data_IF_796841464887
#
_entry.id   IF_796841464887
#
_cell.length_a   1.000
_cell.length_b   1.000
_cell.length_c   1.000
_cell.angle_alpha   90.00
_cell.angle_beta   90.00
_cell.angle_gamma   90.00
#
_symmetry.space_group_name_H-M   'P 1'
#
loop_
_entity.id
_entity.type
_entity.pdbx_description
1 polymer ?
#
# COMPACT_ATOMS: atom_id res chain seq x y z
N UNK A 1 -14.43 -64.69 -33.78
CA UNK A 1 -14.89 -65.21 -35.25
C UNK A 1 -14.06 -63.96 -35.95
N UNK A 2 -13.92 -64.10 -37.38
CA UNK A 2 -13.28 -63.72 -38.66
C UNK A 2 -12.21 -62.32 -38.26
N UNK A 3 -11.61 -61.80 -38.93
CA UNK A 3 -10.77 -62.36 -40.14
C UNK A 3 -9.51 -61.63 -40.59
N UNK A 4 -8.61 -62.40 -41.44
CA UNK A 4 -7.27 -61.70 -41.31
C UNK A 4 -7.35 -61.17 -42.73
N UNK A 5 -6.23 -60.39 -42.86
CA UNK A 5 -5.35 -60.06 -44.32
C UNK A 5 -4.79 -58.76 -44.00
N UNK A 6 -3.47 -58.37 -44.12
CA UNK A 6 -2.29 -58.99 -44.07
C UNK A 6 -1.40 -59.08 -45.02
N UNK A 7 -0.43 -57.93 -45.10
CA UNK A 7 0.66 -57.23 -46.55
C UNK A 7 1.97 -56.24 -45.45
N UNK A 8 3.06 -56.78 -45.87
CA UNK A 8 4.20 -57.04 -46.32
C UNK A 8 4.29 -56.98 -47.96
N UNK A 9 5.19 -56.69 -48.93
CA UNK A 9 6.39 -57.14 -48.85
C UNK A 9 6.91 -55.65 -49.73
N UNK A 10 8.31 -55.02 -48.94
CA UNK A 10 9.84 -55.72 -48.26
C UNK A 10 10.97 -54.82 -49.15
N UNK A 11 12.28 -54.99 -48.24
CA UNK A 11 13.59 -54.44 -49.03
C UNK A 11 13.80 -53.66 -50.03
N UNK A 12 14.48 -52.68 -49.25
CA UNK A 12 16.00 -52.33 -49.40
C UNK A 12 16.82 -53.00 -50.05
N UNK A 13 18.16 -51.69 -50.06
CA UNK A 13 19.27 -52.28 -50.70
C UNK A 13 19.75 -50.74 -50.90
N UNK A 14 21.17 -50.38 -50.92
CA UNK A 14 22.46 -50.45 -50.24
C UNK A 14 23.57 -49.05 -50.19
N UNK A 15 24.46 -49.37 -49.89
CA UNK A 15 25.59 -48.56 -50.01
C UNK A 15 26.04 -47.41 -51.49
N UNK A 16 26.04 -45.98 -51.02
CA UNK A 16 27.30 -45.28 -52.35
C UNK A 16 28.37 -44.82 -51.20
N UNK A 17 29.73 -44.82 -51.69
CA UNK A 17 30.57 -44.11 -51.46
C UNK A 17 31.43 -43.08 -52.01
N UNK A 18 31.67 -42.20 -51.22
CA UNK A 18 33.02 -41.40 -51.83
C UNK A 18 33.06 -40.14 -52.81
N UNK A 19 33.55 -38.87 -52.37
CA UNK A 19 34.64 -38.01 -53.39
C UNK A 19 34.22 -37.14 -54.10
N UNK A 20 34.46 -35.85 -53.60
CA UNK A 20 35.28 -35.00 -54.26
C UNK A 20 34.89 -33.71 -55.27
N UNK A 21 34.89 -32.55 -55.14
CA UNK A 21 35.28 -31.35 -55.99
C UNK A 21 33.92 -30.75 -57.03
N UNK A 22 33.63 -29.76 -57.12
CA UNK A 22 34.56 -28.41 -57.00
C UNK A 22 33.40 -27.10 -56.60
N UNK A 23 33.90 -26.07 -56.32
CA UNK A 23 33.21 -24.28 -56.10
C UNK A 23 32.18 -24.28 -56.55
N UNK A 24 30.94 -23.78 -55.88
CA UNK A 24 30.21 -22.35 -55.67
C UNK A 24 30.16 -21.19 -54.76
N UNK A 25 30.68 -20.31 -54.69
CA UNK A 25 31.13 -19.36 -53.76
C UNK A 25 29.63 -18.58 -53.53
N UNK A 26 28.98 -19.42 -52.57
CA UNK A 26 27.76 -18.64 -51.95
C UNK A 26 28.30 -17.72 -50.67
N UNK A 27 28.06 -16.83 -50.61
CA UNK A 27 28.27 -15.47 -49.59
C UNK A 27 26.82 -15.38 -48.39
N UNK A 28 27.02 -16.57 -47.27
CA UNK A 28 26.20 -16.61 -46.43
C UNK A 28 26.44 -15.72 -45.58
N UNK A 29 25.80 -14.79 -45.32
CA UNK A 29 25.29 -13.11 -44.18
C UNK A 29 25.83 -14.10 -42.83
N UNK A 30 26.69 -13.74 -42.26
CA UNK A 30 26.80 -14.18 -40.61
C UNK A 30 26.19 -13.25 -39.98
N UNK A 31 24.86 -13.75 -39.68
CA UNK A 31 23.64 -12.99 -38.80
C UNK A 31 24.42 -13.30 -37.35
N UNK A 32 25.53 -12.41 -36.59
CA UNK A 32 25.22 -12.65 -35.53
C UNK A 32 24.40 -12.62 -35.00
N UNK A 33 23.99 -13.58 -33.96
CA UNK A 33 23.01 -13.60 -33.03
C UNK A 33 23.08 -12.40 -31.62
N UNK A 34 23.08 -11.26 -31.77
CA UNK A 34 23.14 -10.04 -31.08
C UNK A 34 23.03 -10.43 -29.25
N UNK A 35 23.79 -10.54 -28.44
CA UNK A 35 22.72 -10.90 -27.32
C UNK A 35 22.01 -10.37 -26.80
N UNK A 36 21.09 -11.31 -26.83
CA UNK A 36 20.25 -10.59 -25.92
C UNK A 36 20.42 -10.68 -23.86
N UNK A 37 20.29 -9.42 -24.06
CA UNK A 37 20.92 -9.03 -22.26
C UNK A 37 19.85 -9.23 -21.76
N UNK A 38 19.96 -10.33 -21.38
CA UNK A 38 18.98 -10.70 -19.84
C UNK A 38 19.05 -9.77 -19.51
N UNK A 39 17.76 -8.38 -19.19
CA UNK A 39 17.83 -7.53 -18.54
C UNK A 39 17.59 -7.91 -17.29
N UNK A 40 18.46 -8.62 -16.37
CA UNK A 40 18.35 -8.99 -14.71
C UNK A 40 17.09 -8.15 -14.14
N UNK A 41 15.59 -8.09 -14.16
CA UNK A 41 15.15 -7.16 -13.20
C UNK A 41 14.90 -6.99 -12.26
N UNK A 42 15.63 -5.77 -11.35
CA UNK A 42 16.26 -6.08 -10.56
C UNK A 42 14.52 -5.66 -9.71
N UNK A 43 14.43 -6.79 -8.42
CA UNK A 43 12.90 -6.85 -8.47
C UNK A 43 13.16 -5.56 -7.08
N UNK A 44 12.91 -4.54 -7.37
CA UNK A 44 13.09 -3.44 -6.59
C UNK A 44 11.60 -3.86 -5.34
N UNK A 45 12.86 -3.74 -4.08
CA UNK A 45 11.80 -4.12 -2.86
C UNK A 45 10.54 -3.34 -2.87
N UNK A 46 9.45 -3.93 -2.52
CA UNK A 46 8.22 -3.48 -1.63
C UNK A 46 8.36 -2.53 -0.68
N UNK A 47 8.67 -1.16 -0.20
CA UNK A 47 8.16 -0.34 0.55
C UNK A 47 7.76 -0.56 1.52
N UNK A 48 8.41 -0.67 2.62
CA UNK A 48 7.19 -0.92 4.06
C UNK A 48 6.25 -0.41 3.69
N UNK A 49 5.36 0.44 3.32
CA UNK A 49 4.16 1.53 4.00
C UNK A 49 3.53 0.72 2.67
N UNK A 50 3.83 0.39 1.49
CA UNK A 50 3.18 -0.26 0.52
C UNK A 50 2.73 -1.97 1.33
N UNK A 51 3.10 -2.83 2.14
CA UNK A 51 3.06 -4.23 2.46
C UNK A 51 2.39 -3.48 3.69
N UNK A 52 2.61 -2.70 4.68
CA UNK A 52 2.08 -2.29 5.81
C UNK A 52 0.28 -1.62 5.40
N UNK A 53 0.39 -0.83 4.20
CA UNK A 53 -1.41 -0.17 4.32
C UNK A 53 -1.38 0.78 4.96
N UNK A 54 -2.59 1.69 4.89
CA UNK A 54 -2.81 2.86 5.56
C UNK A 54 -2.90 2.54 6.84
N UNK A 55 -3.40 3.71 8.12
CA UNK A 55 -3.35 3.49 9.45
C UNK A 55 -2.83 4.42 9.61
N UNK A 56 -2.38 4.12 11.21
CA UNK A 56 -1.33 5.33 12.20
C UNK A 56 0.15 4.71 12.36
N UNK A 57 1.29 5.23 12.48
CA UNK A 57 2.15 4.95 13.50
C UNK A 57 2.69 6.29 14.27
N UNK A 58 2.76 5.36 15.28
CA UNK A 58 3.98 6.05 16.38
C UNK A 58 5.74 6.54 15.31
N UNK A 59 6.60 7.09 16.08
CA UNK A 59 7.81 6.56 16.46
C UNK A 59 8.22 5.64 17.92
N UNK A 60 8.52 5.02 18.12
CA UNK A 60 9.09 4.75 19.89
C UNK A 60 10.66 5.93 19.93
N UNK A 61 11.38 6.82 18.98
CA UNK A 61 12.00 7.45 19.64
C UNK A 61 11.75 9.40 19.08
N UNK A 62 10.55 9.35 18.67
CA UNK A 62 10.00 10.91 18.24
C UNK A 62 8.69 10.80 17.97
N UNK A 63 8.30 11.67 19.04
CA UNK A 63 6.63 12.32 18.52
C UNK A 63 6.36 13.18 17.26
N UNK A 64 7.47 13.78 16.82
CA UNK A 64 7.36 14.32 15.64
C UNK A 64 7.49 13.45 14.25
N UNK A 65 7.21 12.24 14.40
CA UNK A 65 7.12 11.25 13.22
C UNK A 65 5.90 10.65 13.24
N UNK A 66 4.95 10.84 14.75
CA UNK A 66 4.03 10.24 14.71
C UNK A 66 2.86 10.73 13.55
N UNK A 67 2.33 10.14 12.80
CA UNK A 67 1.40 10.46 11.79
C UNK A 67 0.36 9.41 11.01
N UNK A 68 -0.82 9.98 10.59
CA UNK A 68 -1.71 8.98 9.78
C UNK A 68 -1.19 9.15 8.42
N UNK A 69 -1.44 7.97 7.59
CA UNK A 69 -1.11 7.27 6.56
C UNK A 69 -2.42 6.85 5.79
N UNK A 70 -2.17 7.47 4.20
CA UNK A 70 -3.61 6.90 3.29
C UNK A 70 -2.69 6.16 2.43
N UNK A 71 -2.80 4.92 2.15
CA UNK A 71 -2.18 3.79 1.16
C UNK A 71 -3.29 3.90 -0.20
N UNK A 72 -2.69 4.74 -1.31
CA UNK A 72 -3.34 4.47 -2.58
C UNK A 72 -2.93 3.20 -3.36
N UNK A 73 -4.01 3.00 -4.21
CA UNK A 73 -3.53 2.30 -5.32
C UNK A 73 -4.30 1.60 -6.83
N UNK A 74 -3.60 2.13 -7.63
CA UNK A 74 -4.40 1.64 -8.97
C UNK A 74 -3.53 0.94 -9.92
N UNK A 75 -4.25 0.23 -10.79
CA UNK A 75 -3.48 -0.55 -12.17
C UNK A 75 -3.63 0.49 -13.24
N UNK A 76 -2.59 0.45 -13.88
CA UNK A 76 -2.49 0.95 -15.31
C UNK A 76 -2.66 -0.60 -16.48
N UNK A 77 -2.90 0.30 -17.58
CA UNK A 77 -2.68 -0.61 -19.24
C UNK A 77 -1.58 -0.22 -19.61
N UNK A 78 -1.42 1.16 -20.11
CA UNK A 78 -0.34 1.75 -20.83
C UNK A 78 0.55 2.57 -20.37
N UNK A 79 0.25 3.46 -19.41
CA UNK A 79 1.52 4.36 -18.78
C UNK A 79 1.00 4.48 -16.74
N UNK A 80 1.90 4.84 -16.38
CA UNK A 80 1.68 4.97 -15.14
C UNK A 80 1.47 6.62 -14.78
N UNK A 81 1.35 7.04 -15.58
CA UNK A 81 1.18 9.05 -15.59
C UNK A 81 -0.10 9.21 -14.85
N UNK A 82 -1.23 8.94 -15.26
CA UNK A 82 -2.59 8.90 -15.48
C UNK A 82 -3.01 8.03 -13.84
N UNK A 83 -2.06 6.90 -13.58
CA UNK A 83 -2.01 6.11 -12.56
C UNK A 83 -1.90 6.34 -11.07
N UNK A 84 -0.43 7.48 -11.79
CA UNK A 84 -0.18 8.37 -9.89
C UNK A 84 -1.03 9.23 -9.67
N UNK A 85 -1.91 9.74 -10.31
CA UNK A 85 -3.09 10.91 -10.19
C UNK A 85 -4.07 10.07 -9.17
N UNK A 86 -4.71 9.13 -9.82
CA UNK A 86 -5.66 8.13 -9.64
C UNK A 86 -5.79 7.31 -7.97
N UNK A 87 -3.98 7.19 -8.29
CA UNK A 87 -3.34 6.59 -6.49
C UNK A 87 -3.43 8.11 -5.32
N UNK A 88 -3.43 8.70 -5.81
CA UNK A 88 -2.76 9.57 -4.90
C UNK A 88 -4.24 10.28 -4.35
N UNK A 89 -5.51 10.24 -5.31
CA UNK A 89 -6.92 10.38 -4.48
C UNK A 89 -7.60 9.27 -4.07
N UNK A 90 -6.76 7.98 -4.53
CA UNK A 90 -7.28 6.63 -3.53
C UNK A 90 -6.30 6.81 -2.23
N UNK A 91 -5.33 7.28 -2.05
CA UNK A 91 -4.14 7.99 -1.00
C UNK A 91 -4.84 9.08 0.12
N UNK A 92 -5.80 10.28 -0.65
CA UNK A 92 -6.40 11.02 0.34
C UNK A 92 -7.62 10.49 0.78
N UNK A 93 -8.43 9.71 -0.12
CA UNK A 93 -9.22 9.30 0.49
C UNK A 93 -9.46 8.16 1.50
N UNK A 94 -8.06 7.26 1.56
CA UNK A 94 -7.81 6.19 2.26
C UNK A 94 -7.61 6.91 3.58
N UNK A 95 -6.97 8.01 3.82
CA UNK A 95 -6.71 8.80 5.12
C UNK A 95 -7.36 9.59 5.64
N UNK A 96 -8.55 10.23 4.57
CA UNK A 96 -10.15 10.36 5.12
C UNK A 96 -11.03 9.74 5.83
N UNK A 97 -10.67 8.72 5.20
CA UNK A 97 -11.39 7.27 6.52
C UNK A 97 -10.70 6.98 7.43
N UNK A 98 -8.93 6.94 7.33
CA UNK A 98 -8.23 6.86 8.85
C UNK A 98 -8.88 7.81 9.98
N UNK A 99 -8.75 9.40 9.41
CA UNK A 99 -9.06 10.31 10.19
C UNK A 99 -10.88 10.27 10.39
N UNK A 100 -11.76 9.69 9.97
CA UNK A 100 -12.89 9.85 10.37
C UNK A 100 -13.21 8.20 11.53
N UNK A 101 -11.89 7.27 11.48
CA UNK A 101 -12.04 6.43 12.51
C UNK A 101 -11.57 7.17 13.60
N UNK A 102 -10.45 7.81 12.91
CA UNK A 102 -9.87 8.51 14.73
C UNK A 102 -10.78 9.65 15.01
N UNK A 103 -11.78 10.22 14.35
CA UNK A 103 -12.31 11.47 15.21
C UNK A 103 -13.85 10.65 15.83
N UNK A 104 -14.52 9.54 15.16
CA UNK A 104 -15.08 8.10 15.98
C UNK A 104 -14.72 7.94 17.09
N UNK A 105 -13.11 7.47 17.45
CA UNK A 105 -12.79 7.13 18.44
C UNK A 105 -12.62 8.14 19.73
N UNK A 106 -12.43 9.79 19.26
CA UNK A 106 -12.46 10.31 20.17
C UNK A 106 -14.17 10.41 21.03
N UNK A 107 -14.55 10.77 20.17
CA UNK A 107 -15.94 11.46 20.58
C UNK A 107 -16.55 10.08 21.56
N UNK A 108 -16.31 8.44 20.95
CA UNK A 108 -16.24 7.11 21.81
C UNK A 108 -16.13 7.43 23.06
N UNK A 109 -14.37 7.67 23.20
CA UNK A 109 -13.71 7.50 24.50
C UNK A 109 -14.08 8.56 25.07
N UNK A 110 -14.43 9.88 24.77
CA UNK A 110 -14.40 10.61 25.51
C UNK A 110 -15.98 10.59 26.81
N UNK A 111 -16.90 10.09 25.53
CA UNK A 111 -18.20 9.98 26.37
C UNK A 111 -18.39 8.50 27.20
N UNK A 112 -17.77 7.62 27.02
CA UNK A 112 -17.57 6.39 27.34
C UNK A 112 -16.80 6.34 29.01
N UNK A 113 -15.39 6.87 28.84
CA UNK A 113 -14.80 6.94 29.54
C UNK A 113 -14.60 8.11 31.08
N UNK A 114 -15.49 9.21 30.39
CA UNK A 114 -15.01 10.60 31.34
C UNK A 114 -16.17 11.01 32.20
N UNK A 115 -16.46 10.87 33.42
CA UNK A 115 -17.32 11.67 34.32
C UNK A 115 -17.55 13.22 33.65
N UNK A 116 -18.70 13.01 33.21
CA UNK A 116 -19.61 14.83 32.59
C UNK A 116 -19.29 15.76 34.22
N UNK A 117 -19.09 15.61 35.37
CA UNK A 117 -18.96 15.94 36.65
C UNK A 117 -17.17 16.78 36.64
N UNK A 118 -16.48 15.83 35.82
CA UNK A 118 -14.85 16.04 36.49
C UNK A 118 -14.81 17.65 35.34
N UNK A 119 -13.63 18.51 35.83
CA UNK A 119 -13.10 19.27 34.61
C UNK A 119 -12.73 19.10 33.71
N UNK A 120 -13.36 19.89 32.51
CA UNK A 120 -12.53 20.02 31.46
C UNK A 120 -13.25 17.81 30.32
N UNK A 121 -14.80 17.83 30.85
CA UNK A 121 -15.83 17.44 30.43
C UNK A 121 -16.05 18.35 29.09
N UNK A 122 -16.31 17.88 28.25
CA UNK A 122 -16.39 18.56 26.59
C UNK A 122 -18.31 18.37 26.27
N UNK A 123 -18.97 18.92 25.70
CA UNK A 123 -20.22 18.45 25.81
C UNK A 123 -20.19 17.64 24.36
N UNK A 124 -21.23 17.09 24.15
CA UNK A 124 -20.91 16.37 22.57
C UNK A 124 -21.79 16.82 21.42
N UNK A 125 -22.41 17.78 21.39
CA UNK A 125 -22.19 18.60 20.40
C UNK A 125 -20.97 19.41 20.17
N UNK A 126 -20.66 20.31 21.36
CA UNK A 126 -19.59 20.84 21.22
C UNK A 126 -18.07 20.10 20.35
N UNK A 127 -18.14 18.87 20.97
CA UNK A 127 -17.26 17.80 20.32
C UNK A 127 -17.31 17.66 19.13
N UNK A 128 -18.52 17.38 18.77
CA UNK A 128 -18.48 17.38 17.36
C UNK A 128 -18.62 18.71 16.37
N UNK A 129 -18.61 19.86 16.85
CA UNK A 129 -18.08 21.31 16.11
C UNK A 129 -16.70 21.46 16.19
N UNK A 130 -16.04 20.95 17.21
CA UNK A 130 -14.36 21.59 17.24
C UNK A 130 -14.11 20.16 16.48
N UNK A 131 -14.56 18.72 16.09
CA UNK A 131 -13.74 17.43 15.11
C UNK A 131 -14.07 18.19 13.65
N UNK A 132 -15.53 18.88 13.30
CA UNK A 132 -15.83 19.28 11.97
C UNK A 132 -15.00 19.95 11.82
N UNK A 133 -14.74 21.18 12.64
CA UNK A 133 -13.98 22.42 12.11
C UNK A 133 -12.19 22.32 12.07
N UNK A 134 -11.88 21.12 12.72
CA UNK A 134 -10.52 20.85 12.64
C UNK A 134 -10.50 19.77 11.10
N UNK A 135 -11.34 19.09 11.07
CA UNK A 135 -11.56 18.18 10.01
C UNK A 135 -10.67 19.26 8.57
N UNK A 136 -11.56 19.77 7.95
CA UNK A 136 -11.92 21.00 7.26
C UNK A 136 -10.22 21.28 6.95
N UNK A 137 -9.61 21.68 7.75
CA UNK A 137 -8.00 22.49 7.95
C UNK A 137 -7.08 21.35 7.79
N UNK A 138 -7.36 19.77 8.48
CA UNK A 138 -6.39 18.97 8.36
C UNK A 138 -6.45 18.26 7.32
N UNK A 139 -7.12 18.41 6.24
CA UNK A 139 -7.33 17.79 5.10
C UNK A 139 -6.61 18.59 3.82
N UNK A 140 -7.07 19.70 4.07
CA UNK A 140 -5.68 20.48 3.23
C UNK A 140 -4.33 20.34 3.65
N UNK A 141 -3.79 20.07 4.81
CA UNK A 141 -2.48 19.74 5.28
C UNK A 141 -1.94 18.70 4.80
N UNK A 142 -2.54 17.37 4.37
CA UNK A 142 -2.57 16.13 3.92
C UNK A 142 -1.77 16.30 2.29
N UNK A 143 -0.63 15.77 2.48
CA UNK A 143 0.30 15.73 1.27
C UNK A 143 0.81 14.29 0.77
N UNK A 144 1.02 14.04 -0.35
CA UNK A 144 1.39 13.01 -0.79
C UNK A 144 2.91 13.31 -0.44
N UNK A 145 3.65 12.10 -0.34
CA UNK A 145 4.73 11.91 0.06
C UNK A 145 5.82 10.58 -0.14
N UNK A 146 5.02 9.87 -0.79
CA UNK A 146 6.16 8.71 -1.47
C UNK A 146 5.44 8.31 -2.73
N UNK A 147 5.72 7.80 -3.39
CA UNK A 147 5.39 7.19 -4.86
C UNK A 147 5.98 5.75 -4.90
N UNK A 148 5.41 4.77 -5.20
CA UNK A 148 5.97 3.17 -5.70
C UNK A 148 5.31 2.39 -6.96
N UNK A 149 5.80 1.73 -7.86
CA UNK A 149 5.47 1.75 -9.41
C UNK A 149 5.58 0.33 -8.90
N UNK A 150 4.83 -1.38 -8.80
CA UNK A 150 4.58 -2.39 -9.54
C UNK A 150 4.92 -2.24 -10.32
N UNK A 151 5.98 -2.67 -11.66
CA UNK A 151 6.31 -3.28 -13.22
C UNK A 151 5.47 -4.84 -13.24
N UNK A 152 5.72 -5.76 -12.40
CA UNK A 152 5.11 -7.09 -12.27
C UNK A 152 3.53 -7.12 -11.86
N UNK A 153 3.02 -6.12 -12.16
CA UNK A 153 1.68 -6.32 -11.56
C UNK A 153 1.14 -5.00 -12.00
N UNK A 154 1.65 -4.15 -12.96
CA UNK A 154 1.09 -2.85 -13.58
C UNK A 154 0.55 -1.83 -13.02
N UNK A 155 0.92 -1.94 -11.37
CA UNK A 155 0.25 -1.42 -9.98
C UNK A 155 1.09 -0.29 -9.53
N UNK A 156 0.07 1.15 -9.67
CA UNK A 156 0.99 2.47 -9.27
C UNK A 156 0.24 2.46 -7.76
N UNK A 157 1.20 3.09 -6.56
CA UNK A 157 0.99 3.15 -5.39
C UNK A 157 1.55 4.64 -4.84
N UNK A 158 0.48 5.33 -4.04
CA UNK A 158 0.63 6.96 -3.59
C UNK A 158 0.94 6.87 -2.12
N UNK A 159 1.23 7.57 -1.38
CA UNK A 159 1.02 7.66 0.38
C UNK A 159 1.15 9.13 0.87
N UNK A 160 -0.24 9.08 0.98
CA UNK A 160 -0.24 10.28 1.44
C UNK A 160 -0.32 10.47 3.66
N UNK A 161 0.46 11.40 3.69
CA UNK A 161 0.63 11.39 4.94
C UNK A 161 0.20 13.09 6.05
N UNK A 162 -0.47 13.00 7.20
CA UNK A 162 -0.60 13.65 8.02
C UNK A 162 -0.19 13.68 9.05
N UNK A 163 0.69 14.50 10.19
CA UNK A 163 1.40 14.24 11.23
C UNK A 163 0.80 14.49 12.59
N UNK A 164 0.41 13.69 13.33
CA UNK A 164 -0.72 14.02 14.57
C UNK A 164 -0.32 14.71 15.52
N UNK A 165 0.84 14.99 15.52
CA UNK A 165 1.58 16.66 16.50
C UNK A 165 0.79 17.82 15.61
N UNK A 166 0.31 17.82 14.69
CA UNK A 166 -0.38 18.73 14.07
C UNK A 166 -1.90 18.36 13.92
N UNK A 167 -2.28 17.23 14.12
CA UNK A 167 -4.02 16.71 14.22
C UNK A 167 -4.23 17.46 15.69
N UNK A 168 -3.25 17.19 17.21
CA UNK A 168 -3.85 17.52 18.27
C UNK A 168 -3.02 18.92 18.28
N UNK A 169 -2.32 19.30 17.71
CA UNK A 169 -2.25 21.16 17.83
C UNK A 169 -3.52 21.79 16.85
N UNK A 170 -3.91 21.53 16.06
CA UNK A 170 -5.55 22.38 15.91
C UNK A 170 -6.54 21.53 16.20
N UNK A 171 -6.70 20.40 16.89
CA UNK A 171 -8.09 20.14 17.81
C UNK A 171 -7.85 20.99 19.21
N UNK A 172 -6.94 21.04 19.62
CA UNK A 172 -6.30 22.01 20.89
C UNK A 172 -6.27 23.68 21.45
N UNK A 173 -6.01 23.78 19.19
CA UNK A 173 -6.09 25.04 19.27
C UNK A 173 -7.54 25.75 19.37
N UNK A 174 -8.60 25.17 19.13
CA UNK A 174 -10.00 25.63 18.72
C UNK A 174 -10.40 26.45 20.03
N UNK A 175 -11.11 27.45 19.69
CA UNK A 175 -11.31 28.35 20.36
C UNK A 175 -12.87 28.44 21.04
N UNK A 176 -13.62 26.87 20.93
CA UNK A 176 -14.44 26.65 21.65
C UNK A 176 -13.84 26.08 22.80
N UNK A 177 -12.57 25.26 22.75
CA UNK A 177 -12.46 24.77 24.28
C UNK A 177 -11.73 25.65 25.28
N UNK A 178 -12.08 25.48 26.25
CA UNK A 178 -11.74 25.91 27.62
C UNK A 178 -10.69 25.28 28.09
N UNK A 179 -9.25 26.00 29.24
CA UNK A 179 -8.36 25.31 29.59
C UNK A 179 -8.55 23.82 29.90
N UNK A 180 -8.92 23.08 30.62
CA UNK A 180 -9.20 22.15 30.81
C UNK A 180 -9.96 20.91 29.55
N UNK A 181 -10.62 21.49 29.14
CA UNK A 181 -11.05 20.73 27.89
C UNK A 181 -9.99 21.01 26.91
N UNK A 182 -9.14 21.72 26.41
CA UNK A 182 -8.20 21.75 25.32
C UNK A 182 -6.85 20.23 26.62
N UNK A 183 -6.83 20.24 27.46
CA UNK A 183 -6.05 19.46 28.52
C UNK A 183 -6.42 18.58 28.45
N UNK A 184 -7.89 17.48 28.43
CA UNK A 184 -8.53 16.94 27.99
C UNK A 184 -8.69 16.10 26.55
N UNK A 185 -8.81 17.35 25.64
CA UNK A 185 -8.50 16.74 23.94
C UNK A 185 -6.98 16.56 24.06
N UNK A 186 -6.34 16.93 24.67
CA UNK A 186 -4.81 16.86 24.67
C UNK A 186 -4.37 15.41 24.91
N UNK A 187 -5.01 14.90 25.89
CA UNK A 187 -4.86 13.71 26.27
C UNK A 187 -5.65 12.43 25.63
N UNK A 188 -6.96 12.51 25.38
CA UNK A 188 -8.04 11.55 24.68
C UNK A 188 -7.59 11.70 22.88
N UNK A 189 -6.66 12.64 22.34
CA UNK A 189 -6.36 12.31 21.33
C UNK A 189 -5.28 11.80 21.17
N UNK A 190 -4.37 11.45 22.26
CA UNK A 190 -3.03 10.91 22.37
C UNK A 190 -3.23 9.13 22.44
N UNK A 191 -4.40 8.91 23.14
CA UNK A 191 -4.62 7.69 23.54
C UNK A 191 -5.27 7.05 22.75
N UNK A 192 -6.19 7.55 21.54
CA UNK A 192 -7.31 6.95 20.74
C UNK A 192 -5.91 6.91 19.39
N UNK A 193 -5.29 7.69 19.35
CA UNK A 193 -4.31 7.58 18.73
C UNK A 193 -3.29 5.96 18.60
N UNK A 194 -2.85 6.33 19.74
CA UNK A 194 -2.01 4.75 20.50
C UNK A 194 -2.82 3.62 20.52
N UNK A 195 -4.18 3.38 20.43
CA UNK A 195 -4.90 2.51 20.63
C UNK A 195 -4.91 1.70 18.66
N UNK A 196 -5.26 2.99 18.16
CA UNK A 196 -5.33 2.81 16.34
C UNK A 196 -4.09 1.74 16.18
N UNK A 197 -2.77 2.10 17.09
CA UNK A 197 -1.96 1.86 16.25
C UNK A 197 -1.86 0.11 16.54
N UNK A 198 -2.31 -0.20 18.12
CA UNK A 198 -2.49 -1.57 18.59
C UNK A 198 -3.20 -2.06 17.78
N UNK A 199 -4.20 -1.87 17.40
CA UNK A 199 -4.93 -2.18 16.67
C UNK A 199 -4.32 -3.22 15.38
N UNK A 200 -3.72 -1.81 14.55
CA UNK A 200 -2.77 -2.39 13.06
C UNK A 200 -2.10 -2.91 13.54
N UNK A 201 -1.24 -2.92 14.76
CA UNK A 201 -0.03 -4.12 14.73
C UNK A 201 -0.65 -5.36 15.32
N UNK A 202 -1.57 -5.66 15.96
CA UNK A 202 -2.46 -6.49 15.73
C UNK A 202 -2.79 -7.49 14.53
N UNK A 203 -3.17 -6.78 13.61
CA UNK A 203 -3.82 -7.33 12.46
C UNK A 203 -2.93 -7.38 11.97
N UNK A 204 -1.81 -7.08 11.68
CA UNK A 204 -0.60 -6.85 10.89
C UNK A 204 0.29 -8.45 11.11
N UNK A 205 0.46 -8.49 12.15
CA UNK A 205 1.31 -9.64 13.16
C UNK A 205 0.19 -11.20 12.96
N UNK A 206 -0.93 -10.66 13.38
CA UNK A 206 -2.08 -11.95 12.82
C UNK A 206 -1.99 -12.22 11.58
N UNK A 207 -1.82 -11.53 10.60
CA UNK A 207 -1.90 -11.84 9.05
C UNK A 207 -0.46 -12.38 8.73
N UNK A 208 0.29 -11.99 9.45
CA UNK A 208 1.82 -12.78 8.88
C UNK A 208 1.51 -14.05 9.44
N UNK A 209 1.34 -14.52 10.56
CA UNK A 209 0.77 -15.71 10.82
C UNK A 209 -0.16 -16.83 10.26
N UNK A 210 -1.34 -16.34 9.45
CA UNK A 210 -1.94 -17.20 8.40
C UNK A 210 -1.39 -17.16 7.57
N UNK A 211 -0.68 -16.42 6.90
CA UNK A 211 0.14 -16.70 6.20
C UNK A 211 1.36 -18.00 6.34
N UNK A 212 2.07 -17.97 7.09
CA UNK A 212 2.81 -19.37 7.30
C UNK A 212 2.30 -20.29 7.53
N UNK A 213 0.82 -20.23 8.32
CA UNK A 213 0.39 -21.77 8.18
C UNK A 213 -0.79 -22.29 6.91
N UNK A 214 -0.35 -21.55 6.15
CA UNK A 214 -1.09 -21.57 4.39
C UNK A 214 -0.34 -22.31 3.67
N UNK A 215 1.17 -22.12 4.16
CA UNK A 215 2.58 -22.87 3.66
C UNK A 215 2.93 -24.04 3.84
N UNK A 216 1.53 -25.13 3.21
CA UNK A 216 1.88 -26.82 3.09
C UNK A 216 1.24 -27.23 2.06
#
# INVERSE_FOLDING_TARGET
MNKVILTVIGAAIMFGCSTTNKEILSRSETLESKPVLETKIQKKETPVWVSMGSGVSLSDNHESKDAFFGVGKKKYIESPGKAHMDANDAARNSLIRILGDFNSGLIRYHQAIKDPREPGWIDGEKLKTVISDTSATLLLDAKITDHWNNSGSNTSFSLARLDFKKVQTTLTSSNHLNGDEKTSMKFISKWVFKNMQLVRERKFLFSKMSQITTIK
#
